data_IF_905064974089
#
_entry.id   IF_905064974089
#
_cell.length_a   1.000
_cell.length_b   1.000
_cell.length_c   1.000
_cell.angle_alpha   90.00
_cell.angle_beta   90.00
_cell.angle_gamma   90.00
#
_symmetry.space_group_name_H-M   'P 1'
#
loop_
_entity.id
_entity.type
_entity.pdbx_description
1 polymer ?
#
# COMPACT_ATOMS: atom_id res chain seq x y z
N UNK A 1 -3.34 -10.55 13.29
CA UNK A 1 -2.95 -10.63 12.48
C UNK A 1 -1.40 -10.20 12.18
N UNK A 2 -0.45 -10.51 11.77
CA UNK A 2 0.89 -10.05 11.56
C UNK A 2 1.34 -9.33 10.50
N UNK A 3 1.30 -7.89 10.61
CA UNK A 3 1.60 -7.01 9.65
C UNK A 3 2.13 -6.18 9.20
N UNK A 4 3.11 -6.43 7.92
CA UNK A 4 3.99 -5.91 7.18
C UNK A 4 3.63 -4.84 6.25
N UNK A 5 4.73 -3.77 5.96
CA UNK A 5 4.39 -2.78 5.27
C UNK A 5 5.40 -2.70 4.02
N UNK A 6 4.76 -2.44 2.69
CA UNK A 6 5.90 -2.13 1.49
C UNK A 6 4.96 -0.71 0.57
N UNK A 7 6.62 -0.32 0.08
CA UNK A 7 6.22 0.70 -1.12
C UNK A 7 6.21 0.03 -2.13
N UNK A 8 5.96 1.11 -3.30
CA UNK A 8 6.47 1.08 -4.77
C UNK A 8 7.94 0.96 -5.27
N UNK A 9 8.89 0.87 -4.14
CA UNK A 9 9.95 0.82 -4.62
C UNK A 9 10.72 -0.50 -5.41
N UNK A 10 12.04 -0.15 -5.67
CA UNK A 10 12.22 -1.65 -6.50
C UNK A 10 12.59 -2.81 -5.57
N UNK A 11 13.05 -2.37 -4.09
CA UNK A 11 13.53 -3.32 -2.99
C UNK A 11 12.20 -4.15 -2.69
N UNK A 12 10.58 -3.66 -2.40
CA UNK A 12 9.38 -3.87 -1.75
C UNK A 12 8.84 -4.80 -3.07
N UNK A 13 9.03 -3.83 -4.42
CA UNK A 13 8.09 -4.89 -5.35
C UNK A 13 8.96 -5.03 -6.72
N UNK A 14 9.98 -5.73 -6.29
CA UNK A 14 11.23 -6.46 -7.44
C UNK A 14 11.36 -6.01 -8.98
N UNK A 15 11.20 -5.15 -8.73
CA UNK A 15 11.41 -4.29 -10.26
C UNK A 15 12.98 -3.62 -10.58
N UNK A 16 13.43 -3.23 -11.55
CA UNK A 16 14.86 -2.34 -12.05
C UNK A 16 14.67 -1.55 -13.24
N UNK A 17 15.53 -0.56 -13.31
CA UNK A 17 15.65 0.03 -14.52
C UNK A 17 16.29 -0.36 -15.42
N UNK A 18 16.36 -0.11 -16.60
CA UNK A 18 16.48 -0.43 -17.88
C UNK A 18 16.63 -2.30 -18.12
N UNK A 19 16.86 -2.38 -19.36
CA UNK A 19 16.94 -4.03 -19.70
C UNK A 19 17.89 -4.35 -20.06
N UNK A 20 19.15 -5.59 -19.80
CA UNK A 20 20.24 -5.95 -20.46
C UNK A 20 19.92 -6.32 -21.51
N UNK A 21 18.94 -6.50 -22.49
CA UNK A 21 18.86 -6.24 -24.01
C UNK A 21 19.29 -4.63 -24.47
N UNK A 22 19.55 -4.21 -23.94
CA UNK A 22 19.79 -2.72 -24.25
C UNK A 22 21.06 -2.00 -23.72
N UNK A 23 21.69 -2.60 -23.02
CA UNK A 23 22.99 -2.53 -22.16
C UNK A 23 22.55 -1.59 -20.96
N UNK A 24 21.19 -1.68 -20.42
CA UNK A 24 21.11 -0.46 -19.33
C UNK A 24 20.37 1.08 -20.06
N UNK A 25 20.75 1.06 -21.26
CA UNK A 25 20.44 2.25 -22.02
C UNK A 25 19.41 3.25 -21.77
N UNK A 26 18.27 2.01 -21.76
CA UNK A 26 16.85 2.33 -21.64
C UNK A 26 16.37 2.16 -19.71
N UNK A 27 17.32 2.91 -19.16
CA UNK A 27 17.28 3.38 -17.66
C UNK A 27 15.96 4.23 -17.28
N UNK A 28 15.22 4.96 -17.89
CA UNK A 28 13.63 5.56 -18.29
C UNK A 28 12.61 4.70 -17.83
N UNK A 29 12.92 3.20 -18.17
CA UNK A 29 11.98 2.35 -17.86
C UNK A 29 12.55 1.07 -16.95
N UNK A 30 11.05 0.78 -16.53
CA UNK A 30 10.97 0.21 -15.23
C UNK A 30 11.15 -1.53 -15.73
N UNK A 31 11.53 -2.57 -15.60
CA UNK A 31 11.14 -4.16 -15.57
C UNK A 31 11.13 -5.02 -14.49
N UNK A 32 10.16 -5.94 -14.56
CA UNK A 32 10.18 -6.23 -13.28
C UNK A 32 11.59 -7.34 -13.27
N UNK A 33 12.33 -7.53 -11.86
CA UNK A 33 13.39 -8.31 -11.58
C UNK A 33 13.35 -9.22 -10.94
N UNK A 34 12.06 -9.80 -10.79
CA UNK A 34 11.98 -11.20 -10.02
C UNK A 34 10.60 -12.12 -10.38
N UNK A 35 10.45 -13.10 -10.36
CA UNK A 35 9.44 -13.54 -10.05
C UNK A 35 9.38 -14.47 -11.99
N UNK A 36 8.34 -15.23 -11.93
CA UNK A 36 7.54 -15.31 -13.22
C UNK A 36 7.12 -14.32 -14.68
N UNK A 37 7.34 -13.06 -14.17
CA UNK A 37 7.22 -12.03 -15.30
C UNK A 37 8.48 -11.24 -15.13
N UNK A 38 9.53 -11.92 -14.97
CA UNK A 38 10.92 -10.93 -14.86
C UNK A 38 10.88 -11.04 -16.73
N UNK A 39 11.65 -9.91 -16.50
CA UNK A 39 11.83 -8.96 -17.96
C UNK A 39 10.82 -7.95 -18.16
N UNK A 40 9.44 -8.36 -18.03
CA UNK A 40 8.31 -7.63 -18.46
C UNK A 40 8.24 -5.95 -18.11
N UNK A 41 7.77 -5.29 -19.34
CA UNK A 41 7.32 -3.98 -18.18
C UNK A 41 6.63 -3.83 -16.98
N UNK A 42 7.15 -3.48 -16.29
CA UNK A 42 6.45 -2.79 -14.49
C UNK A 42 5.47 -1.55 -14.72
N UNK A 43 4.27 -2.05 -14.20
CA UNK A 43 2.90 -1.38 -14.31
C UNK A 43 3.36 -0.38 -12.91
N UNK A 44 3.60 -0.57 -12.23
CA UNK A 44 3.29 -0.59 -10.56
C UNK A 44 2.03 -0.51 -9.97
N UNK A 45 1.38 -1.22 -10.91
CA UNK A 45 -0.46 -1.45 -10.28
C UNK A 45 -0.48 -2.84 -9.40
N UNK A 46 -1.44 -2.56 -8.54
CA UNK A 46 -1.71 -3.86 -7.91
C UNK A 46 -2.56 -4.90 -8.42
N UNK A 47 -2.40 -5.95 -8.10
CA UNK A 47 -2.67 -7.64 -8.64
C UNK A 47 -4.36 -7.26 -8.61
N UNK A 48 -5.27 -6.62 -9.09
CA UNK A 48 -6.21 -5.73 -9.11
C UNK A 48 -6.27 -4.90 -10.49
N UNK A 49 -5.55 -5.03 -10.75
CA UNK A 49 -5.08 -3.06 -11.89
C UNK A 49 -5.45 -2.21 -10.78
N UNK A 50 -5.51 -1.84 -9.79
CA UNK A 50 -5.73 -0.31 -9.11
C UNK A 50 -4.43 0.61 -9.17
N UNK A 51 -4.30 1.49 -8.83
CA UNK A 51 -3.01 2.24 -8.39
C UNK A 51 -2.93 1.89 -6.66
N UNK A 52 -1.84 1.80 -6.07
CA UNK A 52 -1.67 1.53 -4.62
C UNK A 52 -2.30 2.64 -4.06
N UNK A 53 -2.46 2.74 -2.86
CA UNK A 53 -2.76 3.92 -2.17
C UNK A 53 -2.42 4.00 -0.81
N UNK A 54 -1.97 4.84 -0.16
CA UNK A 54 -2.05 4.71 1.72
C UNK A 54 -3.00 5.43 2.24
N UNK A 55 -3.73 4.36 3.35
CA UNK A 55 -4.70 5.07 3.97
C UNK A 55 -4.54 6.32 4.68
N UNK A 56 -5.32 7.58 4.11
CA UNK A 56 -5.74 8.44 5.05
C UNK A 56 -6.68 8.57 5.66
N UNK A 57 -6.99 9.15 6.95
CA UNK A 57 -7.62 9.65 8.15
C UNK A 57 -8.30 11.15 7.57
N UNK A 58 -9.30 10.98 7.14
CA UNK A 58 -10.39 12.48 6.90
C UNK A 58 -10.36 13.67 8.05
N UNK A 59 -11.06 14.32 8.06
CA UNK A 59 -10.42 15.67 8.76
C UNK A 59 -11.09 15.81 10.28
N UNK A 60 -12.01 14.02 10.55
CA UNK A 60 -12.13 14.31 12.13
C UNK A 60 -11.20 12.85 12.33
N UNK A 61 -9.64 13.09 12.02
CA UNK A 61 -8.86 12.28 12.54
C UNK A 61 -8.44 11.93 13.74
N UNK A 62 -7.50 11.51 14.54
CA UNK A 62 -7.19 11.86 16.21
C UNK A 62 -5.63 12.82 15.68
N UNK A 63 -5.38 13.13 14.39
CA UNK A 63 -4.47 14.49 14.05
C UNK A 63 -4.97 15.49 14.21
N UNK A 64 -6.37 15.71 14.05
CA UNK A 64 -7.20 16.67 13.65
C UNK A 64 -7.37 17.11 15.68
N UNK A 65 -7.51 16.12 16.18
CA UNK A 65 -7.96 16.44 17.31
C UNK A 65 -6.54 16.90 18.33
N UNK A 66 -5.61 16.55 17.76
CA UNK A 66 -4.02 17.18 18.23
C UNK A 66 -3.62 18.42 17.90
N UNK A 67 -4.09 18.63 16.60
CA UNK A 67 -3.60 19.81 15.89
C UNK A 67 -5.13 20.98 15.23
N UNK A 68 -5.86 21.28 16.62
CA UNK A 68 -7.29 21.87 15.81
C UNK A 68 -7.22 23.55 15.65
N UNK A 69 -6.11 23.91 15.35
CA UNK A 69 -5.93 25.33 14.93
C UNK A 69 -6.20 24.87 13.12
N UNK A 70 -5.58 24.09 12.96
CA UNK A 70 -5.39 23.51 11.24
C UNK A 70 -6.67 23.61 10.72
N UNK A 71 -7.73 23.36 11.53
CA UNK A 71 -8.96 23.09 11.25
C UNK A 71 -9.56 23.82 10.08
N UNK A 72 -9.05 25.02 10.07
CA UNK A 72 -9.79 26.48 9.20
C UNK A 72 -8.99 26.17 8.09
N UNK A 73 -7.78 26.04 7.96
CA UNK A 73 -6.82 26.19 6.81
C UNK A 73 -7.01 24.99 5.98
N UNK A 74 -7.22 24.10 6.54
CA UNK A 74 -7.68 22.74 5.78
C UNK A 74 -9.46 22.87 5.48
N UNK A 75 -9.84 23.40 5.71
CA UNK A 75 -11.19 23.81 5.18
C UNK A 75 -11.07 24.45 4.17
N UNK A 76 -10.41 25.67 4.13
CA UNK A 76 -10.39 26.65 3.29
C UNK A 76 -9.27 26.22 2.48
N UNK A 77 -7.95 25.14 2.50
CA UNK A 77 -7.36 25.47 1.31
C UNK A 77 -7.24 24.31 0.79
N UNK A 78 -7.49 23.24 1.61
CA UNK A 78 -7.88 21.55 0.61
C UNK A 78 -8.77 20.82 1.59
N UNK A 79 -10.03 21.64 0.69
CA UNK A 79 -11.42 20.75 1.24
C UNK A 79 -10.85 19.38 0.75
N UNK A 80 -10.33 18.86 -0.68
CA UNK A 80 -10.76 17.69 -0.73
C UNK A 80 -9.90 16.43 0.25
N UNK A 81 -9.26 17.23 0.83
CA UNK A 81 -8.53 15.83 2.10
C UNK A 81 -9.89 15.83 3.29
N UNK A 82 -11.22 16.55 2.85
CA UNK A 82 -12.18 16.46 4.10
C UNK A 82 -12.54 14.42 4.58
N UNK A 83 -12.29 13.74 3.09
CA UNK A 83 -12.89 12.53 3.32
C UNK A 83 -11.98 11.76 3.26
N UNK A 84 -11.77 11.20 4.21
CA UNK A 84 -10.92 9.65 4.48
C UNK A 84 -10.92 8.72 3.33
N UNK A 85 -9.84 7.96 2.91
CA UNK A 85 -10.14 7.03 2.21
C UNK A 85 -9.47 5.62 2.45
N UNK A 86 -9.53 4.56 1.80
CA UNK A 86 -9.14 3.58 2.30
C UNK A 86 -7.70 3.22 1.51
N UNK A 87 -6.70 2.34 2.46
CA UNK A 87 -5.55 2.48 1.59
C UNK A 87 -5.34 0.99 0.98
N UNK A 88 -4.29 0.64 0.45
CA UNK A 88 -4.35 -0.55 -0.15
C UNK A 88 -3.25 -1.76 0.48
N UNK A 89 -4.16 -2.79 0.67
CA UNK A 89 -3.77 -4.13 1.32
C UNK A 89 -3.37 -5.24 0.39
N UNK A 90 -1.98 -5.56 0.70
CA UNK A 90 -1.84 -7.27 -0.03
C UNK A 90 -1.82 -8.28 1.07
N UNK A 91 -2.74 -9.03 0.67
CA UNK A 91 -3.27 -10.26 1.14
C UNK A 91 -3.48 -11.45 0.51
N UNK A 92 -3.46 -12.92 1.46
CA UNK A 92 -3.23 -14.10 0.64
C UNK A 92 -5.20 -14.06 -0.03
N UNK A 93 -5.79 -13.69 -1.32
CA UNK A 93 -6.60 -14.30 -1.94
C UNK A 93 -7.86 -15.19 -1.51
N UNK A 94 -6.64 -16.48 -1.14
CA UNK A 94 -6.98 -17.59 -1.05
C UNK A 94 -8.39 -17.52 0.28
N UNK A 95 -7.69 -16.50 1.19
CA UNK A 95 -8.58 -16.14 2.42
C UNK A 95 -9.32 -15.51 2.38
N UNK A 96 -8.78 -13.88 1.85
CA UNK A 96 -9.37 -12.48 1.79
C UNK A 96 -9.54 -12.50 0.32
N UNK A 97 -10.61 -12.62 -0.59
CA UNK A 97 -11.14 -12.14 -1.60
C UNK A 97 -10.67 -10.60 -2.03
N UNK A 98 -10.06 -10.38 -3.49
CA UNK A 98 -10.10 -8.93 -3.64
C UNK A 98 -11.27 -7.95 -3.87
N UNK A 99 -11.16 -6.95 -2.46
CA UNK A 99 -12.45 -5.77 -1.70
C UNK A 99 -13.06 -6.29 -0.48
N UNK A 100 -12.01 -7.32 -0.46
CA UNK A 100 -12.11 -7.47 1.34
C UNK A 100 -11.76 -6.30 1.86
N UNK A 101 -12.09 -5.55 3.07
CA UNK A 101 -12.03 -4.42 3.54
C UNK A 101 -11.48 -4.62 5.20
N UNK A 102 -10.14 -3.87 5.48
CA UNK A 102 -9.95 -4.30 6.83
C UNK A 102 -9.36 -3.17 7.71
N UNK A 103 -9.82 -3.61 8.99
CA UNK A 103 -9.75 -1.87 9.77
C UNK A 103 -8.18 -2.81 10.69
N UNK A 104 -7.36 -1.76 10.08
CA UNK A 104 -5.86 -2.13 11.02
C UNK A 104 -5.31 -0.90 11.80
N UNK A 105 -5.49 -1.16 12.95
CA UNK A 105 -4.73 -0.34 14.10
C UNK A 105 -3.32 1.20 13.59
N UNK A 106 -3.24 1.72 13.90
CA UNK A 106 -2.93 2.51 13.39
C UNK A 106 -2.20 2.77 12.15
N UNK A 107 -3.22 2.31 10.80
CA UNK A 107 -2.90 2.85 9.75
C UNK A 107 -4.04 3.21 8.93
N UNK A 108 -5.43 2.63 9.79
CA UNK A 108 -6.53 3.26 9.20
C UNK A 108 -7.39 1.95 8.13
N UNK A 109 -8.25 2.12 7.60
CA UNK A 109 -8.86 1.43 6.77
C UNK A 109 -8.37 1.21 5.56
N UNK A 110 -8.54 -0.56 4.66
CA UNK A 110 -7.97 -0.51 4.17
C UNK A 110 -8.38 -1.62 3.23
N UNK A 111 -8.27 -1.62 1.67
CA UNK A 111 -9.24 -2.82 0.97
C UNK A 111 -7.88 -4.08 0.19
N UNK A 112 -8.25 -5.49 0.04
CA UNK A 112 -7.58 -6.11 -0.30
C UNK A 112 -7.10 -5.69 -1.72
N UNK A 113 -6.13 -4.97 -2.42
CA UNK A 113 -6.49 -5.11 -4.13
C UNK A 113 -4.85 -5.39 -4.58
N UNK A 114 -4.27 -6.12 -3.61
CA UNK A 114 -2.69 -6.76 -4.13
C UNK A 114 -2.60 -7.89 -3.77
N UNK A 115 -1.46 -8.60 -4.29
CA UNK A 115 -1.13 -9.96 -3.51
C UNK A 115 0.55 -10.26 -3.77
N UNK A 116 1.28 -10.53 -2.89
CA UNK A 116 2.54 -11.04 -2.75
C UNK A 116 2.69 -12.47 -2.58
N UNK A 117 3.78 -12.47 -3.43
CA UNK A 117 4.51 -14.17 -3.58
C UNK A 117 4.74 -14.90 -2.09
N UNK A 118 5.15 -13.50 -1.01
CA UNK A 118 5.44 -14.05 0.39
C UNK A 118 4.22 -13.83 1.52
N UNK A 119 3.34 -13.19 0.50
CA UNK A 119 2.16 -12.57 1.80
C UNK A 119 1.04 -14.14 1.58
N UNK A 120 1.41 -15.36 2.65
CA UNK A 120 0.48 -16.72 2.40
C UNK A 120 -0.03 -16.38 3.79
N UNK A 121 -1.01 -17.64 3.81
CA UNK A 121 -2.06 -17.96 4.86
C UNK A 121 -2.82 -16.22 5.36
N UNK A 122 -4.13 -16.92 5.80
CA UNK A 122 -4.82 -16.41 7.08
C UNK A 122 -4.25 -15.01 7.52
N UNK A 123 -3.22 -15.12 8.43
CA UNK A 123 -2.48 -14.55 9.31
C UNK A 123 -1.12 -13.69 9.10
N UNK A 124 -0.90 -13.01 7.79
CA UNK A 124 -0.33 -12.50 7.43
C UNK A 124 -0.67 -11.08 6.27
N UNK A 125 -0.45 -9.90 6.38
CA UNK A 125 -1.18 -9.13 5.52
C UNK A 125 0.14 -7.91 5.34
N UNK A 126 0.42 -7.40 3.81
CA UNK A 126 0.92 -6.22 4.00
C UNK A 126 0.00 -5.31 3.74
N UNK A 127 0.98 -4.06 4.13
CA UNK A 127 0.12 -2.53 4.11
C UNK A 127 1.15 -1.66 3.20
N UNK A 128 0.26 -1.13 2.42
CA UNK A 128 1.20 0.24 1.22
C UNK A 128 0.90 1.43 2.36
N UNK A 129 2.22 1.58 1.81
CA UNK A 129 2.45 3.17 2.47
C UNK A 129 3.39 3.91 1.00
N UNK A 130 3.31 5.12 1.13
CA UNK A 130 3.69 6.12 -0.12
C UNK A 130 5.09 6.06 -0.15
N UNK A 131 5.66 6.21 0.76
CA UNK A 131 6.85 6.43 1.31
C UNK A 131 8.05 4.89 1.71
N UNK A 132 8.96 4.34 1.24
CA UNK A 132 9.90 3.22 1.67
C UNK A 132 10.13 3.78 3.33
N UNK A 133 10.34 5.14 3.83
CA UNK A 133 10.44 5.57 4.96
C UNK A 133 9.59 5.18 6.24
N UNK A 134 8.60 5.41 5.79
CA UNK A 134 7.60 5.38 6.54
C UNK A 134 7.05 3.26 6.53
N UNK A 135 6.58 2.81 5.65
CA UNK A 135 7.10 1.47 5.38
C UNK A 135 8.05 0.54 6.30
N UNK A 136 9.48 1.48 7.04
CA UNK A 136 10.17 0.74 7.60
C UNK A 136 9.80 1.48 8.75
N UNK A 137 9.62 2.35 9.12
CA UNK A 137 8.48 2.63 10.64
C UNK A 137 7.76 2.19 11.00
N UNK A 138 6.52 1.15 9.97
CA UNK A 138 5.86 0.83 10.28
C UNK A 138 6.19 -0.35 11.25
N UNK A 139 7.60 -0.91 9.81
CA UNK A 139 8.01 -2.33 10.67
C UNK A 139 6.87 -3.57 10.62
N UNK A 140 7.32 -4.54 11.61
CA UNK A 140 6.98 -6.05 11.34
C UNK A 140 6.28 -5.91 13.11
N UNK A 141 4.68 -6.03 12.82
CA UNK A 141 3.78 -5.93 14.53
C UNK A 141 2.91 -6.85 14.06
N UNK A 142 2.26 -7.68 15.44
CA UNK A 142 1.09 -8.39 15.17
C UNK A 142 -0.33 -6.99 16.15
N UNK A 143 -0.99 -7.08 14.71
CA UNK A 143 -2.34 -6.18 15.42
C UNK A 143 -3.67 -7.01 15.49
N UNK A 144 -4.52 -6.68 16.42
CA UNK A 144 -5.96 -6.95 16.00
C UNK A 144 -6.68 -6.45 15.15
N UNK A 145 -6.97 -7.13 13.18
CA UNK A 145 -7.55 -6.57 12.98
C UNK A 145 -8.76 -6.64 12.75
N UNK A 146 -9.63 -5.75 12.55
CA UNK A 146 -10.94 -6.12 11.96
C UNK A 146 -11.21 -6.54 10.36
N UNK A 147 -11.88 -7.29 10.15
CA UNK A 147 -12.38 -8.17 8.37
C UNK A 147 -13.80 -7.81 8.10
N UNK A 148 -13.67 -7.09 7.61
CA UNK A 148 -15.43 -6.86 6.67
C UNK A 148 -15.14 -7.93 4.61
N UNK A 149 -15.49 -8.91 4.85
CA UNK A 149 -15.97 -9.86 3.29
C UNK A 149 -16.47 -8.53 2.62
N UNK A 150 -16.56 -9.04 0.91
CA UNK A 150 -17.25 -8.21 0.30
C UNK A 150 -18.49 -9.25 -0.12
#
# INVERSE_FOLDING_TARGET
METTAYCNCSSCCSWERGSWKWLKLDFWNRYVSAGPSKGRPYSGLTASGTVPKEAEEGLFSIDSLHHPWMIPVRIILFPWCLLPHDGTIAADTSYYPFGTRMYVPGYGWGVVEDRGGAIKGAKRIDLYFSSHNEALTWGRKRLSVTVELP
#
